data_IF_179709004038
#
_entry.id   IF_179709004038
#
_cell.length_a   1.000
_cell.length_b   1.000
_cell.length_c   1.000
_cell.angle_alpha   90.00
_cell.angle_beta   90.00
_cell.angle_gamma   90.00
#
_symmetry.space_group_name_H-M   'P 1'
#
loop_
_entity.id
_entity.type
_entity.pdbx_description
1 polymer ?
#
# COMPACT_ATOMS: atom_id res chain seq x y z
N UNK A 1 2.99 -7.92 10.53
CA UNK A 1 1.57 -7.87 11.13
C UNK A 1 1.93 -6.27 10.70
N UNK A 2 2.47 -5.71 11.91
CA UNK A 2 1.69 -3.68 11.98
C UNK A 2 2.12 -3.66 10.45
N UNK A 3 3.11 -4.00 9.23
CA UNK A 3 3.31 -3.08 8.39
C UNK A 3 2.16 -3.58 7.58
N UNK A 4 1.76 -4.45 7.62
CA UNK A 4 0.28 -5.06 6.58
C UNK A 4 -0.82 -4.17 7.12
N UNK A 5 -1.04 -4.09 8.35
CA UNK A 5 -1.86 -3.24 8.91
C UNK A 5 -1.43 -1.66 8.77
N UNK A 6 -0.89 -0.92 8.65
CA UNK A 6 -0.03 0.23 8.30
C UNK A 6 -0.72 0.17 6.76
N UNK A 7 -0.18 -0.30 6.07
CA UNK A 7 -0.45 -0.53 4.54
C UNK A 7 -2.24 -0.30 4.13
N UNK A 8 -2.66 -1.15 5.05
CA UNK A 8 -4.37 -1.58 4.79
C UNK A 8 -4.79 0.20 5.26
N UNK A 9 -3.86 0.52 6.67
CA UNK A 9 -4.41 2.16 6.52
C UNK A 9 -4.02 3.04 5.62
N UNK A 10 -3.27 2.86 5.78
CA UNK A 10 -2.80 3.84 4.55
C UNK A 10 -4.15 4.11 3.01
N UNK A 11 -4.36 2.87 2.45
CA UNK A 11 -5.20 2.82 1.44
C UNK A 11 -6.65 3.20 2.05
N UNK A 12 -7.04 2.87 3.71
CA UNK A 12 -8.02 3.57 3.83
C UNK A 12 -8.43 5.29 3.66
N UNK A 13 -7.26 5.66 4.46
CA UNK A 13 -7.17 6.93 4.72
C UNK A 13 -7.33 7.27 2.70
N UNK A 14 -6.35 6.89 2.36
CA UNK A 14 -6.53 6.97 0.54
C UNK A 14 -7.91 7.49 -0.02
N UNK A 15 -8.44 6.65 0.32
CA UNK A 15 -10.02 6.53 -0.20
C UNK A 15 -11.13 7.25 0.35
N UNK A 16 -10.72 7.62 1.87
CA UNK A 16 -11.68 9.06 2.10
C UNK A 16 -10.64 9.84 1.80
N UNK A 17 -9.69 10.41 0.94
CA UNK A 17 -8.78 11.74 0.50
C UNK A 17 -8.34 11.91 2.05
N UNK A 18 -7.87 11.77 2.70
CA UNK A 18 -6.96 11.78 3.84
C UNK A 18 -5.57 11.45 3.37
N UNK A 19 -5.20 12.26 2.36
CA UNK A 19 -3.43 11.91 1.88
C UNK A 19 -2.42 12.39 2.51
N UNK A 20 -2.37 13.54 3.70
CA UNK A 20 -1.55 13.57 4.53
C UNK A 20 -1.12 12.50 5.70
N UNK A 21 -2.77 11.85 5.60
CA UNK A 21 -2.62 10.20 6.97
C UNK A 21 -1.91 9.30 6.07
N UNK A 22 -2.68 9.19 4.80
CA UNK A 22 -2.31 7.51 4.29
C UNK A 22 -0.72 8.23 3.62
N UNK A 23 -0.27 9.40 3.39
CA UNK A 23 1.49 8.79 3.06
C UNK A 23 2.09 8.43 4.34
N UNK A 24 2.06 8.94 5.65
CA UNK A 24 2.28 8.54 6.64
C UNK A 24 2.21 7.30 7.13
N UNK A 25 1.23 6.60 7.11
CA UNK A 25 1.09 5.47 7.56
C UNK A 25 1.55 4.51 5.69
N UNK A 26 1.75 4.86 4.74
CA UNK A 26 2.29 4.55 3.89
C UNK A 26 3.55 4.41 3.87
N UNK A 27 4.57 5.29 4.25
CA UNK A 27 6.22 5.29 4.19
C UNK A 27 6.43 4.63 5.90
N UNK A 28 5.91 4.53 6.86
CA UNK A 28 6.05 3.38 7.73
C UNK A 28 5.82 1.36 7.38
N UNK A 29 5.07 1.87 6.80
CA UNK A 29 4.79 0.34 5.76
C UNK A 29 5.63 0.81 5.24
N UNK A 30 6.27 1.11 4.01
CA UNK A 30 7.38 1.12 2.87
C UNK A 30 9.05 1.07 3.67
N UNK A 31 9.44 1.81 4.38
CA UNK A 31 10.74 1.64 5.39
C UNK A 31 10.60 -0.01 6.04
N UNK A 32 9.31 -0.33 7.08
CA UNK A 32 9.11 -1.64 7.53
C UNK A 32 9.78 -3.21 6.53
N UNK A 33 9.24 -2.97 5.37
CA UNK A 33 8.74 -3.73 4.12
C UNK A 33 10.51 -3.55 3.75
N UNK A 34 11.03 -2.68 3.16
CA UNK A 34 12.34 -2.12 3.04
C UNK A 34 13.27 -2.79 3.75
N UNK A 35 13.44 -2.93 5.15
CA UNK A 35 14.04 -3.28 5.80
C UNK A 35 14.22 -4.65 6.32
N UNK A 36 12.80 -5.58 5.94
CA UNK A 36 12.46 -7.14 5.87
C UNK A 36 12.97 -7.54 4.38
N UNK A 37 13.52 -6.60 3.39
CA UNK A 37 13.34 -7.01 2.34
C UNK A 37 12.59 -7.63 1.20
N UNK A 38 11.39 -7.31 1.67
CA UNK A 38 9.91 -7.31 1.20
C UNK A 38 9.68 -6.65 0.13
N UNK A 39 10.37 -6.59 -1.01
CA UNK A 39 9.68 -5.67 -2.67
C UNK A 39 8.87 -5.88 -3.01
N UNK A 40 7.46 -6.75 -2.66
CA UNK A 40 6.44 -6.52 -3.15
C UNK A 40 5.66 -5.49 -2.14
N UNK A 41 5.75 -5.37 -0.85
CA UNK A 41 5.17 -4.46 -0.11
C UNK A 41 5.54 -3.04 -0.18
N UNK A 42 6.69 -3.15 -0.06
CA UNK A 42 7.53 -2.02 -0.37
C UNK A 42 7.18 -0.98 -1.51
N UNK A 43 7.16 -1.38 -2.90
CA UNK A 43 6.41 -0.75 -3.64
C UNK A 43 4.54 -0.71 -3.94
N UNK A 44 4.12 -0.99 -3.12
CA UNK A 44 2.83 -1.23 -3.34
C UNK A 44 2.88 0.33 -2.15
N UNK A 45 3.42 0.34 -1.08
CA UNK A 45 3.08 1.50 -0.46
C UNK A 45 3.85 2.78 -0.95
N UNK A 46 4.79 2.45 -1.65
CA UNK A 46 5.34 3.73 -2.87
C UNK A 46 4.26 4.38 -3.88
N UNK A 47 3.29 2.99 -4.47
CA UNK A 47 2.53 3.61 -5.02
C UNK A 47 0.92 4.33 -4.28
N UNK A 48 0.95 4.36 -2.75
CA UNK A 48 0.27 5.51 -2.62
C UNK A 48 0.92 6.29 -1.94
N UNK A 49 2.51 6.89 -2.17
CA UNK A 49 2.99 8.13 -2.22
C UNK A 49 3.19 9.06 -3.34
N UNK A 50 2.93 8.16 -4.32
CA UNK A 50 2.57 8.96 -5.98
C UNK A 50 1.80 9.74 -6.11
N UNK A 51 0.45 9.86 -5.77
CA UNK A 51 -0.62 10.89 -5.88
C UNK A 51 -1.67 10.19 -6.72
N UNK A 52 -2.78 10.92 -6.87
CA UNK A 52 -3.59 10.31 -7.71
C UNK A 52 -3.62 9.93 -9.01
N UNK A 53 -2.35 10.68 -9.78
CA UNK A 53 -1.97 10.92 -10.94
C UNK A 53 -0.69 10.21 -11.38
N UNK A 54 -0.66 9.01 -10.77
CA UNK A 54 0.62 8.01 -10.76
C UNK A 54 -0.09 6.08 -10.50
N UNK A 55 -0.70 6.07 -11.68
CA UNK A 55 -1.55 4.83 -12.24
C UNK A 55 -2.34 3.75 -11.18
N UNK A 56 -3.38 3.67 -12.26
CA UNK A 56 -4.39 2.36 -11.75
C UNK A 56 -3.73 1.35 -11.06
N UNK A 57 -4.11 0.63 -10.39
CA UNK A 57 -3.99 -0.94 -10.07
C UNK A 57 -5.16 -1.27 -8.91
N UNK A 58 -6.36 -0.86 -8.71
CA UNK A 58 -7.10 -2.33 -8.17
C UNK A 58 -6.87 -3.49 -9.32
N UNK A 59 -5.49 -4.41 -8.83
CA UNK A 59 -5.50 -5.49 -8.67
C UNK A 59 -6.03 -6.21 -8.47
N UNK A 60 -7.49 -6.50 -8.36
CA UNK A 60 -8.61 -7.86 -7.89
C UNK A 60 -7.60 -8.94 -8.02
N UNK A 61 -6.65 -9.50 -7.78
CA UNK A 61 -6.24 -10.56 -7.63
C UNK A 61 -7.51 -11.51 -7.18
N UNK A 62 -8.24 -11.94 -7.65
CA UNK A 62 -8.77 -12.65 -7.92
C UNK A 62 -8.21 -14.52 -8.31
N UNK A 63 -7.66 -15.01 -7.03
CA UNK A 63 -7.20 -16.45 -7.04
C UNK A 63 -8.30 -17.79 -7.46
N UNK A 64 -8.39 -17.82 -8.61
CA UNK A 64 -9.41 -18.45 -9.50
C UNK A 64 -8.20 -19.68 -9.33
N UNK A 65 -8.79 -20.31 -8.50
CA UNK A 65 -8.64 -22.50 -8.43
C UNK A 65 -8.93 -22.88 -9.51
N UNK A 66 -8.01 -23.03 -10.29
CA UNK A 66 -8.51 -24.49 -11.31
C UNK A 66 -8.73 -25.50 -10.26
N UNK A 67 -9.98 -26.21 -10.82
CA UNK A 67 -10.81 -27.25 -10.81
C UNK A 67 -10.98 -27.98 -11.85
#
# INVERSE_FOLDING_TARGET
LRATAALDRARVLASLGAHEGAEAEARRAEEHFSDKGHLPGARAARALLGGPDGGVQAGTTTTEKAS
#
